data_IF_137182672037
#
_entry.id   IF_137182672037
#
_cell.length_a   1.000
_cell.length_b   1.000
_cell.length_c   1.000
_cell.angle_alpha   90.00
_cell.angle_beta   90.00
_cell.angle_gamma   90.00
#
_symmetry.space_group_name_H-M   'P 1'
#
loop_
_entity.id
_entity.type
_entity.pdbx_description
1 polymer ?
#
# COMPACT_ATOMS: atom_id res chain seq x y z
N UNK A 1 -6.74 -29.28 1.06
CA UNK A 1 -7.32 -28.91 -0.16
C UNK A 1 -5.77 -27.42 -0.35
N UNK A 2 -5.15 -27.86 -1.71
CA UNK A 2 -4.31 -26.85 -2.13
C UNK A 2 -4.49 -25.72 -2.97
N UNK A 3 -4.23 -24.70 -2.77
CA UNK A 3 -4.94 -23.22 -3.34
C UNK A 3 -3.27 -22.35 -4.37
N UNK A 4 -3.53 -21.92 -5.43
CA UNK A 4 -2.35 -21.51 -6.57
C UNK A 4 -2.89 -20.01 -6.05
N UNK A 5 -1.26 -19.15 -5.44
CA UNK A 5 -0.85 -17.73 -5.17
C UNK A 5 -1.17 -17.33 -6.24
N UNK A 6 -0.80 -17.58 -7.52
CA UNK A 6 -0.86 -16.73 -8.34
C UNK A 6 -2.44 -16.72 -8.69
N UNK A 7 -3.48 -17.77 -8.66
CA UNK A 7 -5.00 -17.70 -9.13
C UNK A 7 -5.69 -16.83 -8.11
N UNK A 8 -5.11 -16.97 -6.42
CA UNK A 8 -5.78 -15.78 -5.86
C UNK A 8 -5.18 -14.41 -6.16
N UNK A 9 -4.13 -14.10 -6.14
CA UNK A 9 -4.09 -12.83 -6.47
C UNK A 9 -4.70 -12.38 -7.87
N UNK A 10 -4.82 -13.12 -8.88
CA UNK A 10 -5.79 -12.53 -10.23
C UNK A 10 -7.17 -13.24 -9.93
N UNK A 11 -7.55 -13.91 -8.93
CA UNK A 11 -9.09 -13.44 -8.59
C UNK A 11 -9.26 -12.43 -7.88
N UNK A 12 -8.80 -12.00 -7.10
CA UNK A 12 -8.68 -10.38 -6.36
C UNK A 12 -8.45 -9.24 -7.43
N UNK A 13 -7.77 -9.09 -8.40
CA UNK A 13 -7.90 -8.27 -9.63
C UNK A 13 -8.99 -8.19 -10.00
N UNK A 14 -9.60 -9.60 -11.20
CA UNK A 14 -10.56 -9.19 -11.23
C UNK A 14 -11.79 -9.12 -10.37
N UNK A 15 -11.98 -9.46 -9.26
CA UNK A 15 -12.81 -8.68 -8.46
C UNK A 15 -12.87 -7.49 -8.35
N UNK A 16 -11.89 -6.48 -8.10
CA UNK A 16 -11.79 -5.22 -8.51
C UNK A 16 -12.50 -4.91 -9.90
N UNK A 17 -12.41 -5.11 -10.81
CA UNK A 17 -12.42 -4.97 -11.99
C UNK A 17 -14.21 -5.33 -11.77
N UNK A 18 -14.57 -6.20 -11.97
CA UNK A 18 -16.23 -5.89 -11.95
C UNK A 18 -16.68 -5.39 -10.47
N UNK A 19 -16.43 -5.11 -9.90
CA UNK A 19 -17.36 -4.56 -8.25
C UNK A 19 -16.84 -2.88 -8.10
N UNK A 20 -15.53 -2.35 -8.91
CA UNK A 20 -15.19 -1.13 -8.25
C UNK A 20 -14.81 -0.16 -9.23
N UNK A 21 -15.09 1.10 -9.07
CA UNK A 21 -14.83 1.79 -9.96
C UNK A 21 -13.28 2.72 -10.03
N UNK A 22 -12.59 2.99 -11.28
CA UNK A 22 -11.45 3.53 -11.88
C UNK A 22 -11.28 5.11 -11.01
N UNK A 23 -12.63 5.39 -10.53
CA UNK A 23 -12.30 6.99 -10.00
C UNK A 23 -12.14 6.60 -8.74
N UNK A 24 -11.44 5.42 -7.98
CA UNK A 24 -11.05 5.92 -6.81
C UNK A 24 -9.55 4.93 -6.30
N UNK A 25 -8.83 5.94 -5.32
CA UNK A 25 -7.22 5.33 -5.28
C UNK A 25 -7.18 3.96 -5.41
N UNK A 26 -7.64 2.98 -5.12
CA UNK A 26 -7.70 1.36 -4.82
C UNK A 26 -7.90 0.97 -6.29
N UNK A 27 -8.66 1.27 -6.96
CA UNK A 27 -8.24 1.02 -8.91
C UNK A 27 -6.34 1.12 -9.21
N UNK A 28 -5.90 1.83 -8.35
CA UNK A 28 -4.38 2.23 -8.79
C UNK A 28 -3.99 1.27 -7.48
N UNK A 29 -3.68 0.95 -6.84
CA UNK A 29 -3.19 0.37 -5.48
C UNK A 29 -3.18 -1.57 -6.16
N UNK A 30 -4.44 -1.86 -6.99
CA UNK A 30 -4.97 -3.12 -7.65
C UNK A 30 -4.25 -2.94 -8.95
N UNK A 31 -4.34 -2.05 -9.52
CA UNK A 31 -2.94 -1.80 -11.04
C UNK A 31 -2.10 -2.36 -10.61
N UNK A 32 -1.15 -1.38 -9.42
CA UNK A 32 0.31 -2.00 -8.67
C UNK A 32 0.14 -3.27 -9.09
N UNK A 33 -0.75 -3.93 -8.16
CA UNK A 33 -0.43 -5.21 -7.53
C UNK A 33 -0.58 -6.06 -9.24
N UNK A 34 -1.34 -5.68 -9.56
CA UNK A 34 -1.58 -6.43 -11.18
C UNK A 34 -0.03 -6.43 -12.18
N UNK A 35 0.72 -5.08 -12.02
CA UNK A 35 1.43 -5.00 -12.59
C UNK A 35 2.71 -5.67 -12.03
N UNK A 36 3.16 -5.96 -11.10
CA UNK A 36 4.03 -6.77 -10.35
C UNK A 36 3.83 -8.45 -10.44
N UNK A 37 2.12 -8.95 -11.00
CA UNK A 37 1.91 -10.04 -11.14
C UNK A 37 2.50 -10.57 -12.24
N UNK A 38 2.10 -9.34 -13.12
CA UNK A 38 2.42 -9.61 -14.77
C UNK A 38 4.01 -9.77 -15.29
N UNK A 39 4.63 -8.73 -14.12
CA UNK A 39 6.36 -9.04 -14.68
C UNK A 39 6.56 -10.91 -13.85
N UNK A 40 6.27 -10.82 -12.69
CA UNK A 40 6.91 -11.51 -12.10
C UNK A 40 6.39 -13.33 -12.92
N UNK A 41 5.45 -13.50 -13.23
CA UNK A 41 5.09 -14.23 -14.30
C UNK A 41 5.33 -14.53 -15.86
N UNK A 42 5.91 -13.35 -16.27
CA UNK A 42 6.21 -13.07 -17.21
C UNK A 42 4.62 -13.26 -18.47
N UNK A 43 3.54 -13.58 -18.02
CA UNK A 43 2.37 -13.51 -18.88
C UNK A 43 1.57 -12.24 -19.50
N UNK A 44 1.79 -12.35 -20.98
CA UNK A 44 1.25 -11.63 -22.25
C UNK A 44 -0.07 -11.14 -21.42
N UNK A 45 -0.80 -12.14 -21.40
CA UNK A 45 -2.65 -11.55 -21.20
C UNK A 45 -1.93 -10.73 -19.89
N UNK A 46 -1.72 -11.11 -19.15
CA UNK A 46 -1.57 -9.97 -17.85
C UNK A 46 -1.10 -8.67 -18.05
N UNK A 47 0.56 -8.80 -18.53
CA UNK A 47 0.90 -7.27 -19.19
C UNK A 47 -0.38 -6.74 -19.87
N UNK A 48 -1.12 -7.34 -21.21
CA UNK A 48 -1.83 -6.45 -21.36
C UNK A 48 -3.39 -6.13 -20.80
N UNK A 49 -3.61 -6.62 -20.00
CA UNK A 49 -4.29 -6.46 -19.06
C UNK A 49 -3.67 -4.96 -18.46
N UNK A 50 -2.69 -5.57 -17.91
CA UNK A 50 -2.46 -3.64 -17.08
C UNK A 50 -2.39 -2.63 -18.05
N UNK A 51 -1.95 -2.64 -18.97
CA UNK A 51 -2.01 -1.84 -20.23
C UNK A 51 -3.29 -1.07 -20.46
N UNK A 52 -3.83 -2.41 -20.57
CA UNK A 52 -5.53 -1.71 -20.86
C UNK A 52 -6.02 -0.91 -19.70
N UNK A 53 -5.79 -1.39 -18.37
CA UNK A 53 -6.57 -0.64 -17.17
C UNK A 53 -5.95 0.66 -16.91
N UNK A 54 -4.48 0.94 -17.26
CA UNK A 54 -3.64 2.04 -16.78
C UNK A 54 -4.27 3.04 -18.23
N UNK A 55 -5.36 2.19 -19.15
CA UNK A 55 -5.55 3.74 -20.52
C UNK A 55 -6.62 4.52 -20.11
N UNK A 56 -7.42 4.59 -19.13
CA UNK A 56 -8.34 5.52 -18.82
C UNK A 56 -7.76 6.79 -18.38
N UNK A 57 -6.82 6.38 -17.29
CA UNK A 57 -6.06 7.35 -16.49
C UNK A 57 -5.22 8.54 -17.51
N UNK A 58 -4.39 7.78 -18.08
CA UNK A 58 -3.38 8.57 -19.31
C UNK A 58 -4.69 9.47 -20.12
N UNK A 59 -5.36 8.73 -20.59
CA UNK A 59 -6.35 9.56 -21.59
C UNK A 59 -6.94 10.34 -21.31
N UNK A 60 -6.72 10.40 -19.89
CA UNK A 60 -7.84 11.72 -19.25
C UNK A 60 -9.56 11.28 -19.03
N UNK A 61 -10.42 9.83 -19.57
CA UNK A 61 -11.48 9.07 -19.15
C UNK A 61 -11.68 9.52 -18.17
N UNK A 62 -10.52 9.26 -16.75
CA UNK A 62 -10.60 9.09 -15.35
C UNK A 62 -10.67 11.07 -15.22
N UNK A 63 -11.89 11.56 -14.81
CA UNK A 63 -11.86 12.83 -14.74
C UNK A 63 -11.97 13.28 -13.21
N UNK A 64 -11.56 12.42 -12.40
CA UNK A 64 -11.54 12.57 -10.85
C UNK A 64 -11.53 10.91 -10.07
N UNK A 65 -10.30 10.88 -8.92
CA UNK A 65 -10.14 10.42 -8.09
C UNK A 65 -10.30 10.71 -6.46
N UNK A 66 -11.20 9.25 -6.39
CA UNK A 66 -11.68 9.61 -5.07
C UNK A 66 -10.18 9.02 -4.23
N UNK A 67 -9.28 9.99 -2.84
CA UNK A 67 -8.60 9.96 -1.85
C UNK A 67 -7.77 11.09 -2.09
N UNK A 68 -6.88 10.98 -1.53
CA UNK A 68 -6.14 11.95 -0.74
C UNK A 68 -5.76 13.48 -1.89
N UNK A 69 -4.76 12.45 -3.10
CA UNK A 69 -4.20 13.28 -4.18
C UNK A 69 -4.93 13.02 -5.59
N UNK A 70 -6.47 13.66 -5.41
CA UNK A 70 -6.90 13.14 -6.77
C UNK A 70 -6.35 13.75 -8.50
N UNK A 71 -5.51 14.87 -8.29
CA UNK A 71 -4.49 15.39 -9.61
C UNK A 71 -3.29 14.61 -9.85
N UNK A 72 -2.99 14.05 -8.59
CA UNK A 72 -1.92 12.41 -8.50
C UNK A 72 -2.27 11.57 -9.78
N UNK A 73 -3.93 11.33 -8.94
CA UNK A 73 -4.47 10.03 -8.83
C UNK A 73 -4.93 9.56 -10.59
N UNK A 74 -5.38 10.54 -10.98
CA UNK A 74 -5.89 10.80 -12.30
C UNK A 74 -5.21 10.38 -13.44
N UNK A 75 -3.44 10.24 -13.45
CA UNK A 75 -2.34 9.75 -14.13
C UNK A 75 -2.29 8.39 -13.80
N UNK A 76 -3.02 7.52 -13.00
CA UNK A 76 -2.68 6.43 -12.69
C UNK A 76 -1.94 5.72 -11.31
N UNK A 77 -0.90 6.85 -11.10
CA UNK A 77 -0.30 7.42 -9.52
C UNK A 77 1.18 6.24 -9.99
N UNK A 78 1.66 5.76 -8.64
CA UNK A 78 2.72 5.04 -8.65
C UNK A 78 2.49 3.73 -9.88
N UNK A 79 1.21 2.95 -10.15
CA UNK A 79 1.31 2.15 -10.46
C UNK A 79 1.19 2.31 -12.09
N UNK A 80 1.53 3.47 -12.78
CA UNK A 80 1.77 3.96 -13.82
C UNK A 80 3.13 4.31 -14.14
N UNK A 81 3.94 4.68 -12.95
CA UNK A 81 5.20 4.94 -12.95
C UNK A 81 5.94 3.22 -12.74
N UNK A 82 5.76 2.53 -12.21
CA UNK A 82 6.11 1.22 -12.30
C UNK A 82 5.98 0.33 -13.69
N UNK A 83 4.05 0.85 -14.31
CA UNK A 83 4.62 0.34 -15.68
C UNK A 83 5.34 0.76 -16.94
N UNK A 84 5.69 1.96 -16.70
CA UNK A 84 6.88 2.45 -17.65
C UNK A 84 8.55 1.72 -17.13
N UNK A 85 8.52 1.32 -15.72
CA UNK A 85 9.70 0.52 -15.16
C UNK A 85 9.94 -0.30 -15.93
N UNK A 86 9.06 -1.36 -15.76
CA UNK A 86 8.91 -2.34 -16.73
C UNK A 86 8.41 -2.58 -18.19
N UNK A 87 8.98 -1.31 -18.54
CA UNK A 87 8.59 -1.20 -20.50
C UNK A 87 7.39 -2.07 -20.68
N UNK A 88 6.16 -1.51 -19.68
CA UNK A 88 4.66 -1.98 -20.18
C UNK A 88 4.48 -1.50 -20.76
N UNK A 89 4.73 0.43 -20.42
CA UNK A 89 3.83 1.50 -20.51
C UNK A 89 4.40 2.35 -21.66
N UNK A 90 3.61 2.96 -23.24
CA UNK A 90 3.55 3.56 -24.10
C UNK A 90 4.71 4.98 -23.55
N UNK A 91 5.46 5.04 -24.73
CA UNK A 91 6.90 6.22 -24.35
C UNK A 91 5.75 7.00 -24.27
N UNK A 92 4.51 7.42 -24.15
CA UNK A 92 4.19 9.18 -24.13
C UNK A 92 3.49 8.81 -22.63
N UNK A 93 3.54 8.27 -21.98
CA UNK A 93 3.18 8.22 -20.56
C UNK A 93 4.56 8.87 -20.07
N UNK A 94 5.57 8.57 -19.55
CA UNK A 94 6.48 8.63 -18.94
C UNK A 94 6.50 10.86 -18.43
N UNK A 95 6.66 11.56 -20.11
CA UNK A 95 6.61 12.80 -20.06
C UNK A 95 5.54 13.17 -19.21
N UNK A 96 4.16 12.79 -19.51
CA UNK A 96 3.04 12.92 -18.72
C UNK A 96 3.22 13.01 -17.44
N UNK A 97 3.60 11.40 -17.12
CA UNK A 97 3.84 11.60 -15.62
C UNK A 97 5.17 12.84 -15.15
N UNK A 98 5.93 12.58 -15.43
CA UNK A 98 6.96 14.06 -15.01
C UNK A 98 6.26 15.37 -15.14
N UNK A 99 5.28 15.67 -16.06
CA UNK A 99 4.61 16.80 -15.65
C UNK A 99 3.88 16.67 -14.45
N UNK A 100 2.77 15.59 -14.40
CA UNK A 100 2.14 15.45 -12.72
C UNK A 100 3.17 15.56 -11.58
N UNK A 101 4.75 14.93 -11.50
CA UNK A 101 5.45 15.31 -10.83
C UNK A 101 5.35 16.57 -10.10
N UNK A 102 5.76 16.96 -11.44
CA UNK A 102 6.10 18.79 -11.38
C UNK A 102 4.84 19.46 -10.93
N UNK A 103 3.69 19.21 -10.77
CA UNK A 103 2.73 19.73 -10.85
C UNK A 103 2.33 19.59 -9.43
N UNK A 104 2.59 18.43 -8.68
CA UNK A 104 2.36 18.04 -7.28
C UNK A 104 3.75 18.59 -6.18
N UNK A 105 4.86 18.69 -6.65
CA UNK A 105 5.72 18.96 -6.05
C UNK A 105 5.81 21.35 -5.70
N UNK A 106 5.32 21.79 -7.30
CA UNK A 106 5.54 22.81 -7.00
C UNK A 106 3.73 23.69 -6.55
N UNK A 107 2.87 22.72 -6.48
CA UNK A 107 1.40 23.34 -6.96
C UNK A 107 0.52 22.87 -5.24
N UNK A 108 1.03 22.08 -5.32
CA UNK A 108 -0.13 20.59 -4.39
C UNK A 108 0.14 21.41 -3.05
N UNK A 109 -1.05 21.49 -2.43
CA UNK A 109 -0.96 22.25 -0.95
C UNK A 109 0.13 21.65 0.44
N UNK A 110 0.55 22.55 0.93
CA UNK A 110 1.30 21.52 2.11
C UNK A 110 1.37 22.18 3.06
N UNK A 111 1.73 21.16 4.26
CA UNK A 111 1.25 21.95 6.04
C UNK A 111 2.54 22.65 5.78
N UNK A 112 2.49 23.40 7.54
CA UNK A 112 3.35 23.92 8.01
C UNK A 112 4.45 23.13 8.03
N UNK A 113 4.57 21.75 7.90
CA UNK A 113 6.04 21.14 8.04
C UNK A 113 6.54 20.89 6.97
N UNK A 114 6.50 21.34 5.82
CA UNK A 114 6.50 20.72 4.44
C UNK A 114 5.46 19.31 3.75
N UNK A 115 4.77 18.76 4.47
CA UNK A 115 4.21 17.79 4.25
C UNK A 115 2.96 18.08 2.56
N UNK A 116 3.01 17.24 1.99
CA UNK A 116 1.78 17.29 1.41
C UNK A 116 0.44 16.82 1.31
N UNK A 117 -0.24 17.77 1.76
CA UNK A 117 -1.62 17.82 2.70
C UNK A 117 -2.88 17.58 1.78
N UNK A 118 -4.22 16.66 2.64
CA UNK A 118 -5.21 16.54 1.33
C UNK A 118 -6.02 17.83 1.07
N UNK A 119 -6.13 17.66 -0.12
CA UNK A 119 -6.76 19.31 -0.84
C UNK A 119 -7.99 19.72 0.15
N UNK A 120 -8.47 20.90 0.30
CA UNK A 120 -8.86 21.76 1.45
C UNK A 120 -8.93 21.13 3.21
N UNK A 121 -8.19 20.44 3.50
CA UNK A 121 -7.93 20.24 4.84
C UNK A 121 -6.14 19.79 4.80
N UNK A 122 -5.56 20.91 4.53
CA UNK A 122 -3.67 20.40 4.54
C UNK A 122 -2.91 20.40 5.45
N UNK A 123 -3.64 20.78 6.57
CA UNK A 123 -3.17 20.50 8.40
C UNK A 123 -3.45 19.56 8.90
N UNK A 124 -4.29 18.24 8.05
CA UNK A 124 -4.25 16.97 8.84
C UNK A 124 -3.85 16.64 7.70
N UNK A 125 -2.76 15.55 8.70
CA UNK A 125 -1.76 15.04 7.58
C UNK A 125 -2.13 13.49 8.70
N UNK A 126 -1.75 12.54 7.10
CA UNK A 126 -2.86 10.94 7.10
C UNK A 126 -1.66 10.37 6.61
N UNK A 127 -0.96 9.23 7.24
CA UNK A 127 -0.13 8.70 6.74
C UNK A 127 -0.78 7.72 5.83
N UNK A 128 -1.72 7.35 5.26
CA UNK A 128 -2.37 7.20 3.94
C UNK A 128 -1.66 7.61 2.97
N UNK A 129 -1.18 9.02 2.93
CA UNK A 129 -0.42 9.75 2.32
C UNK A 129 0.48 9.29 1.29
N UNK A 130 1.74 8.08 2.46
CA UNK A 130 3.00 8.40 1.89
C UNK A 130 3.16 7.40 0.85
N UNK A 131 2.19 6.35 0.76
CA UNK A 131 2.05 4.88 -0.46
C UNK A 131 1.85 5.66 -1.65
N UNK A 132 1.03 6.85 -1.93
CA UNK A 132 0.84 7.74 -3.26
C UNK A 132 2.07 8.30 -3.58
N UNK A 133 2.82 8.97 -2.70
CA UNK A 133 3.79 10.28 -3.35
C UNK A 133 5.09 9.73 -3.00
N UNK A 134 5.55 8.78 -2.04
CA UNK A 134 6.67 8.62 -1.99
C UNK A 134 7.76 7.40 -3.05
N UNK A 135 6.54 6.46 -3.35
CA UNK A 135 6.55 5.56 -4.70
C UNK A 135 7.05 5.97 -5.85
N UNK A 136 5.47 6.90 -6.14
CA UNK A 136 5.46 7.68 -7.38
C UNK A 136 6.41 8.31 -7.71
N UNK A 137 7.13 9.70 -6.96
CA UNK A 137 8.38 10.22 -6.58
C UNK A 137 9.70 9.61 -7.11
N UNK A 138 9.73 8.66 -6.10
CA UNK A 138 11.07 7.78 -5.86
C UNK A 138 11.03 7.17 -7.47
N UNK A 139 9.80 6.39 -7.74
CA UNK A 139 10.29 5.31 -9.13
C UNK A 139 10.50 6.81 -10.41
N UNK A 140 9.86 7.53 -10.32
CA UNK A 140 10.04 8.65 -11.71
C UNK A 140 11.34 9.11 -11.10
N UNK A 141 11.69 9.65 -9.91
CA UNK A 141 13.13 10.03 -9.88
C UNK A 141 14.63 9.43 -10.62
N UNK A 142 13.87 8.02 -10.42
CA UNK A 142 15.31 6.75 -10.96
C UNK A 142 14.68 6.58 -12.23
N UNK A 143 13.58 6.77 -13.19
CA UNK A 143 13.53 6.48 -14.53
C UNK A 143 13.80 8.16 -15.19
N UNK A 144 13.86 9.54 -14.66
CA UNK A 144 14.01 10.61 -15.66
C UNK A 144 15.14 11.10 -14.63
N UNK A 145 15.87 10.81 -14.33
CA UNK A 145 17.64 11.11 -13.38
C UNK A 145 16.84 12.54 -12.42
N UNK A 146 15.66 12.77 -12.09
CA UNK A 146 15.15 13.75 -11.32
C UNK A 146 15.74 13.50 -10.01
N UNK A 147 16.96 13.83 -9.35
CA UNK A 147 17.37 14.06 -7.83
C UNK A 147 16.78 14.79 -6.76
N UNK A 148 16.01 16.08 -7.34
CA UNK A 148 14.78 16.58 -6.49
C UNK A 148 13.23 15.56 -6.21
N UNK A 149 13.07 15.05 -7.24
CA UNK A 149 11.64 13.67 -6.49
C UNK A 149 12.30 13.17 -5.82
N UNK A 150 13.41 12.00 -5.98
CA UNK A 150 14.35 11.48 -4.05
C UNK A 150 14.13 12.28 -3.51
N UNK A 151 14.81 13.65 -3.14
CA UNK A 151 14.71 14.17 -2.21
C UNK A 151 12.84 14.19 -1.55
N UNK A 152 12.63 14.89 -2.48
CA UNK A 152 11.23 15.17 -2.28
C UNK A 152 10.78 13.91 -1.37
N UNK A 153 10.49 12.49 -2.02
CA UNK A 153 10.18 11.44 -1.45
C UNK A 153 10.81 10.62 0.01
N UNK A 154 11.86 11.63 0.11
CA UNK A 154 13.10 10.73 1.32
C UNK A 154 12.34 12.00 2.21
N UNK A 155 12.31 13.15 2.42
CA UNK A 155 12.24 14.18 2.87
C UNK A 155 10.29 13.86 3.35
N UNK A 156 9.33 13.57 2.50
CA UNK A 156 8.00 13.50 2.96
C UNK A 156 8.08 12.19 4.01
N UNK A 157 8.62 11.17 3.76
CA UNK A 157 8.55 9.73 4.64
C UNK A 157 9.18 10.24 5.94
N UNK A 158 10.45 10.66 5.85
CA UNK A 158 11.25 11.29 6.98
C UNK A 158 9.89 12.13 8.27
N UNK A 159 9.78 12.77 7.77
CA UNK A 159 8.79 14.09 8.44
C UNK A 159 7.28 13.46 8.98
N UNK A 160 6.89 12.40 7.94
CA UNK A 160 5.30 11.68 8.14
C UNK A 160 5.83 10.60 9.39
N UNK A 161 7.32 10.11 9.54
CA UNK A 161 7.75 9.32 10.64
C UNK A 161 8.37 10.09 11.85
N UNK A 162 8.80 11.38 11.84
CA UNK A 162 8.88 12.06 13.00
C UNK A 162 7.49 12.51 13.31
N UNK A 163 6.57 12.52 12.90
CA UNK A 163 5.27 13.45 13.59
C UNK A 163 4.47 12.10 14.44
N UNK A 164 4.34 10.81 13.05
CA UNK A 164 3.81 9.78 13.46
C UNK A 164 3.82 8.44 14.05
N UNK A 165 5.12 8.42 14.32
CA UNK A 165 5.71 7.58 15.07
C UNK A 165 5.72 7.42 16.33
N UNK A 166 4.86 6.26 16.79
CA UNK A 166 4.83 5.97 18.26
C UNK A 166 6.05 5.54 18.73
N UNK A 167 7.11 6.28 19.38
CA UNK A 167 8.60 5.44 19.49
C UNK A 167 8.38 4.50 20.39
N UNK A 168 7.34 3.96 21.39
CA UNK A 168 7.23 3.38 22.66
C UNK A 168 7.01 1.69 21.73
N UNK A 169 6.14 1.28 20.27
CA UNK A 169 5.82 0.28 20.38
C UNK A 169 6.49 0.22 18.74
N UNK A 170 6.90 1.26 17.92
CA UNK A 170 7.46 1.11 16.66
C UNK A 170 6.10 1.66 15.55
N UNK A 171 4.76 1.71 16.16
CA UNK A 171 3.82 1.38 14.95
C UNK A 171 3.79 3.02 14.64
N UNK A 172 2.46 3.21 13.49
CA UNK A 172 2.47 4.45 13.47
C UNK A 172 0.88 4.90 13.98
N UNK A 173 0.43 6.12 14.23
CA UNK A 173 -0.87 6.79 14.09
C UNK A 173 -1.39 6.89 12.91
N UNK A 174 -2.61 6.88 12.73
CA UNK A 174 -3.16 7.52 11.38
C UNK A 174 -2.90 8.75 11.05
N UNK A 175 -3.33 9.83 11.97
CA UNK A 175 -2.95 11.37 11.72
C UNK A 175 -3.05 12.11 12.83
N UNK A 176 -1.87 12.72 12.47
CA UNK A 176 -2.10 14.28 13.39
C UNK A 176 -3.18 15.36 12.57
N UNK A 177 -3.59 16.06 13.58
CA UNK A 177 -4.35 17.29 13.65
C UNK A 177 -6.19 16.95 12.84
N UNK A 178 -6.39 15.50 13.84
CA UNK A 178 -7.53 15.68 12.97
C UNK A 178 -8.42 15.71 13.43
N UNK A 179 -8.19 15.85 15.27
CA UNK A 179 -9.69 16.57 16.19
C UNK A 179 -8.79 17.89 16.15
N UNK A 180 -8.07 18.42 16.00
CA UNK A 180 -7.60 19.60 15.70
C UNK A 180 -6.12 20.34 16.39
N UNK A 181 -5.60 21.42 16.24
CA UNK A 181 -3.99 21.67 16.21
C UNK A 181 -3.14 20.91 17.40
N UNK A 182 -2.22 20.27 16.75
CA UNK A 182 -1.40 19.44 17.53
C UNK A 182 -1.69 18.09 18.21
N UNK A 183 -3.35 17.90 17.91
CA UNK A 183 -3.49 16.51 18.54
C UNK A 183 -2.67 15.50 17.79
N UNK A 184 -3.13 14.34 17.88
CA UNK A 184 -2.57 12.82 17.22
C UNK A 184 -3.46 11.77 17.59
N UNK A 185 -3.75 11.00 16.75
CA UNK A 185 -4.90 10.08 16.92
C UNK A 185 -4.07 9.27 17.70
N UNK A 186 -4.58 8.27 19.16
CA UNK A 186 -4.21 6.83 19.41
C UNK A 186 -4.14 6.03 19.26
N UNK A 187 -4.78 5.69 17.82
CA UNK A 187 -4.92 4.70 16.95
C UNK A 187 -3.51 3.82 16.73
N UNK A 188 -3.12 2.76 16.26
CA UNK A 188 -2.28 1.89 15.57
C UNK A 188 -2.80 0.93 14.59
N UNK A 189 -3.36 1.94 13.28
CA UNK A 189 -4.44 1.51 12.10
C UNK A 189 -3.47 0.51 11.63
N UNK A 190 -4.43 -1.06 11.32
CA UNK A 190 -3.42 -2.06 10.54
C UNK A 190 -3.14 -1.75 8.96
N UNK A 191 -4.20 -0.74 8.26
CA UNK A 191 -4.24 -0.45 6.67
C UNK A 191 -3.59 0.81 6.86
N UNK A 192 -3.41 1.78 8.05
CA UNK A 192 -2.40 3.33 7.84
C UNK A 192 -0.96 2.77 8.04
N UNK A 193 -0.62 1.41 9.22
CA UNK A 193 0.99 1.28 8.97
C UNK A 193 1.04 0.56 7.55
N UNK A 194 0.17 -0.21 7.01
CA UNK A 194 0.04 -0.70 6.18
C UNK A 194 0.65 -0.54 4.82
N UNK A 195 0.31 1.24 4.92
CA UNK A 195 0.49 2.20 4.22
C UNK A 195 2.21 2.83 4.01
N UNK A 196 1.86 3.20 5.12
CA UNK A 196 3.55 2.86 5.83
C UNK A 196 4.60 2.16 4.85
N UNK A 197 4.45 0.96 5.44
CA UNK A 197 5.12 -0.22 4.81
C UNK A 197 5.42 -0.17 3.51
N UNK A 198 4.14 -0.25 2.87
CA UNK A 198 4.01 0.18 1.51
C UNK A 198 5.31 1.46 0.96
N UNK A 199 5.14 2.31 1.02
CA UNK A 199 5.86 3.45 0.73
C UNK A 199 7.13 2.64 1.53
N UNK A 200 7.77 2.31 2.28
CA UNK A 200 8.78 2.58 2.65
C UNK A 200 9.65 0.89 1.90
N UNK A 201 8.83 -0.20 1.64
CA UNK A 201 8.96 -1.52 0.80
C UNK A 201 9.70 -1.09 -0.32
N UNK A 202 9.01 0.70 -1.16
CA UNK A 202 9.21 0.85 -2.85
C UNK A 202 10.37 1.37 -2.68
N UNK A 203 10.82 2.66 -1.68
CA UNK A 203 11.55 3.25 -1.09
C UNK A 203 13.10 2.10 -1.39
N UNK A 204 13.07 1.18 -0.14
CA UNK A 204 13.91 0.22 -0.51
C UNK A 204 14.50 -0.26 -1.61
N UNK A 205 13.50 -0.44 -2.68
CA UNK A 205 13.62 -1.13 -3.76
C UNK A 205 14.21 -0.22 -5.14
N UNK A 206 13.98 1.31 -4.70
CA UNK A 206 14.22 2.66 -5.58
C UNK A 206 15.81 3.00 -4.86
N UNK A 207 16.06 2.98 -3.61
CA UNK A 207 16.93 3.61 -2.87
C UNK A 207 17.95 2.24 -2.38
N UNK A 208 18.41 1.59 -2.73
CA UNK A 208 18.41 0.49 -1.83
C UNK A 208 19.81 0.49 -0.72
N UNK A 209 20.35 1.62 -1.25
CA UNK A 209 21.87 2.05 -0.40
C UNK A 209 21.56 3.07 0.75
N UNK A 210 20.36 3.37 0.74
CA UNK A 210 20.08 4.51 1.88
C UNK A 210 19.65 3.68 3.12
N UNK A 211 20.80 3.94 4.34
CA UNK A 211 20.74 3.45 5.03
C UNK A 211 19.75 3.83 6.16
N UNK A 212 19.06 5.22 6.23
CA UNK A 212 18.03 5.72 7.05
C UNK A 212 16.70 5.00 6.64
N UNK A 213 16.63 5.23 5.02
CA UNK A 213 15.02 4.16 4.95
C UNK A 213 15.04 2.77 5.12
N UNK A 214 16.10 1.99 5.09
CA UNK A 214 16.32 0.78 5.26
C UNK A 214 16.16 0.66 7.20
N UNK A 215 16.72 1.67 7.89
CA UNK A 215 16.04 1.49 9.62
C UNK A 215 14.58 1.90 9.35
N UNK A 216 14.10 2.66 8.60
CA UNK A 216 12.71 2.97 9.02
C UNK A 216 11.29 1.68 9.10
N UNK A 217 11.93 1.14 7.33
CA UNK A 217 11.72 -0.23 6.86
C UNK A 217 11.86 -1.35 7.79
N UNK A 218 13.03 -1.37 8.53
CA UNK A 218 13.17 -2.73 9.01
C UNK A 218 12.65 -2.46 10.59
N UNK A 219 12.44 -1.53 10.69
CA UNK A 219 12.18 -0.75 12.54
C UNK A 219 10.75 -1.10 12.47
N UNK A 220 10.20 -0.50 11.33
CA UNK A 220 8.44 -0.98 11.33
C UNK A 220 8.38 -2.85 11.21
N UNK A 221 8.90 -3.14 10.07
CA UNK A 221 8.74 -4.52 9.88
C UNK A 221 9.05 -5.11 11.54
N UNK A 222 9.62 -4.99 12.28
CA UNK A 222 9.83 -5.49 13.64
C UNK A 222 8.78 -5.00 14.10
N UNK A 223 8.34 -3.96 14.29
CA UNK A 223 6.94 -3.61 14.94
C UNK A 223 6.05 -4.52 14.69
N UNK A 224 5.39 -4.75 13.12
CA UNK A 224 4.88 -5.54 12.84
C UNK A 224 4.60 -6.92 13.25
N UNK A 225 5.70 -7.80 13.36
CA UNK A 225 6.25 -9.21 13.53
C UNK A 225 5.79 -9.29 14.95
N UNK A 226 6.18 -7.93 15.97
CA UNK A 226 6.02 -8.56 17.86
C UNK A 226 4.54 -7.86 17.78
N UNK A 227 3.58 -7.99 16.97
CA UNK A 227 1.83 -7.41 17.30
C UNK A 227 1.53 -8.41 15.69
N UNK A 228 1.91 -9.21 15.21
CA UNK A 228 1.26 -10.23 14.46
C UNK A 228 0.51 -11.53 15.15
N UNK A 229 -0.72 -11.64 14.84
CA UNK A 229 -1.56 -12.62 15.86
C UNK A 229 -1.22 -14.24 15.48
N UNK A 230 -2.19 -15.10 16.36
CA UNK A 230 -1.88 -16.23 16.50
C UNK A 230 -2.01 -17.03 15.21
N UNK A 231 -3.12 -16.86 14.54
CA UNK A 231 -3.49 -17.12 13.50
C UNK A 231 -2.30 -16.36 11.73
N UNK A 232 -1.32 -15.33 12.01
CA UNK A 232 -0.86 -14.92 11.07
C UNK A 232 -0.85 -13.17 10.52
N UNK A 233 -2.06 -12.85 10.97
CA UNK A 233 -2.69 -11.91 10.63
C UNK A 233 -2.46 -10.43 11.67
N UNK A 234 -2.99 -9.52 11.19
CA UNK A 234 -2.87 -7.96 12.21
C UNK A 234 -3.94 -7.62 12.34
N UNK A 235 -4.60 -7.26 13.87
CA UNK A 235 -5.84 -6.92 13.90
C UNK A 235 -5.82 -5.21 13.60
N UNK A 236 -7.03 -4.87 13.40
CA UNK A 236 -7.60 -3.68 13.27
C UNK A 236 -6.83 -2.83 13.55
N UNK A 237 -7.08 -2.74 15.52
CA UNK A 237 -6.22 -1.80 15.88
C UNK A 237 -5.08 -2.82 16.78
N UNK A 238 -3.57 -2.65 15.98
CA UNK A 238 -2.63 -3.19 16.02
C UNK A 238 -2.24 -3.71 17.05
N UNK A 239 -2.32 -2.75 18.30
CA UNK A 239 -1.95 -3.06 19.76
C UNK A 239 -3.47 -3.56 20.32
N UNK A 240 -4.53 -3.59 20.35
CA UNK A 240 -5.38 -4.40 20.42
C UNK A 240 -5.83 -5.83 19.83
N UNK A 241 -5.24 -7.16 20.45
CA UNK A 241 -5.77 -8.34 20.30
C UNK A 241 -7.34 -8.97 20.34
N UNK A 242 -8.08 -8.19 21.37
CA UNK A 242 -9.58 -8.16 21.56
C UNK A 242 -9.97 -7.11 19.79
N UNK A 243 -9.53 -6.70 19.65
CA UNK A 243 -10.20 -5.61 17.73
C UNK A 243 -9.87 -7.10 16.87
N UNK A 244 -10.79 -6.71 15.92
CA UNK A 244 -11.13 -8.05 14.86
C UNK A 244 -10.05 -8.07 13.76
N UNK A 245 -9.54 -9.12 13.38
CA UNK A 245 -8.27 -9.25 12.19
C UNK A 245 -8.76 -8.70 11.48
N UNK A 246 -7.88 -7.85 10.13
CA UNK A 246 -7.98 -7.02 9.34
C UNK A 246 -7.08 -6.90 7.92
N UNK A 247 -8.20 -7.39 6.88
CA UNK A 247 -7.20 -8.12 5.63
C UNK A 247 -6.74 -6.93 4.59
N UNK A 248 -6.78 -5.94 4.63
CA UNK A 248 -6.27 -4.59 4.00
C UNK A 248 -5.45 -4.77 4.28
N UNK A 249 -4.70 -4.00 5.61
CA UNK A 249 -3.42 -3.65 6.51
C UNK A 249 -2.83 -4.98 6.52
N UNK A 250 -3.13 -6.16 7.06
CA UNK A 250 -2.41 -7.31 6.81
C UNK A 250 -2.01 -8.03 5.01
N UNK A 251 -2.36 -7.37 3.98
CA UNK A 251 -2.01 -7.88 3.13
C UNK A 251 -0.59 -6.73 2.41
N UNK A 252 -1.15 -5.69 3.02
CA UNK A 252 0.05 -5.07 2.80
C UNK A 252 1.33 -4.79 3.49
N UNK A 253 0.82 -5.35 4.60
CA UNK A 253 1.73 -5.69 5.37
C UNK A 253 3.24 -7.10 5.57
N UNK A 254 2.40 -8.20 4.57
CA UNK A 254 2.73 -9.44 3.95
C UNK A 254 3.47 -8.84 2.53
N UNK A 255 2.46 -8.24 1.56
CA UNK A 255 3.50 -7.50 0.37
C UNK A 255 5.02 -7.43 0.89
N UNK A 256 5.25 -6.19 1.49
CA UNK A 256 6.17 -5.60 2.27
C UNK A 256 7.36 -6.46 2.98
N UNK A 257 6.55 -7.34 3.83
CA UNK A 257 7.89 -8.80 4.33
C UNK A 257 8.21 -9.33 3.71
N UNK A 258 7.46 -9.85 2.35
CA UNK A 258 7.58 -10.14 1.54
C UNK A 258 9.01 -9.59 0.45
N UNK A 259 8.74 -8.28 -0.23
CA UNK A 259 9.75 -7.88 -0.61
C UNK A 259 11.11 -7.21 0.29
N UNK A 260 11.17 -7.14 1.41
CA UNK A 260 12.29 -7.31 2.29
C UNK A 260 12.82 -8.66 2.36
N UNK A 261 12.28 -9.88 2.26
CA UNK A 261 12.96 -10.97 2.14
C UNK A 261 13.79 -11.47 0.68
N UNK A 262 12.97 -11.10 -0.15
CA UNK A 262 13.54 -10.40 -1.80
C UNK A 262 14.60 -10.30 -1.81
N UNK A 263 14.26 -8.86 -1.61
CA UNK A 263 16.19 -7.92 -1.48
C UNK A 263 16.84 -8.27 -0.25
N UNK A 264 16.49 -9.65 0.61
CA UNK A 264 17.73 -9.82 1.57
C UNK A 264 18.02 -8.93 2.90
N UNK A 265 16.95 -7.86 2.73
CA UNK A 265 16.71 -6.98 3.89
C UNK A 265 16.08 -7.32 5.11
N UNK A 266 15.39 -8.65 4.81
CA UNK A 266 14.55 -8.92 6.44
C UNK A 266 15.79 -10.25 6.39
N UNK A 267 15.92 -10.89 7.42
CA UNK A 267 16.41 -11.98 7.79
C UNK A 267 15.48 -13.35 7.56
N UNK A 268 16.38 -14.30 7.37
CA UNK A 268 14.92 -15.48 6.70
C UNK A 268 14.23 -15.93 7.64
N UNK A 269 14.37 -15.52 9.16
CA UNK A 269 13.18 -15.57 10.08
C UNK A 269 11.82 -14.89 9.61
N UNK A 270 12.13 -14.40 8.95
CA UNK A 270 10.75 -13.48 8.10
C UNK A 270 10.02 -14.50 7.51
N UNK A 271 10.26 -15.26 7.07
CA UNK A 271 9.86 -16.08 6.24
C UNK A 271 8.53 -16.83 6.44
N UNK A 272 8.68 -17.33 7.94
CA UNK A 272 8.01 -17.84 8.84
C UNK A 272 6.69 -16.89 8.92
N UNK A 273 6.63 -15.44 9.50
CA UNK A 273 5.81 -14.49 9.19
C UNK A 273 5.13 -14.55 8.49
N UNK A 274 5.72 -14.76 7.17
CA UNK A 274 5.38 -14.18 5.87
C UNK A 274 4.11 -15.54 5.67
N UNK A 275 4.75 -16.97 5.56
CA UNK A 275 4.00 -18.17 5.34
C UNK A 275 2.96 -18.21 5.90
N UNK A 276 3.22 -17.99 7.80
CA UNK A 276 1.68 -17.96 8.59
C UNK A 276 0.72 -16.92 7.85
N UNK A 277 1.10 -15.48 7.67
CA UNK A 277 0.49 -14.82 7.23
C UNK A 277 -0.24 -14.90 6.05
N UNK A 278 0.13 -15.56 5.13
CA UNK A 278 -0.51 -15.87 3.76
C UNK A 278 -1.77 -17.01 4.01
N UNK A 279 -1.34 -18.03 4.77
CA UNK A 279 -2.28 -19.25 5.47
C UNK A 279 -3.52 -18.39 6.63
N UNK A 280 -3.23 -17.45 7.24
CA UNK A 280 -4.06 -17.04 7.58
C UNK A 280 -5.09 -16.21 7.03
N UNK A 281 -4.52 -15.00 5.86
CA UNK A 281 -5.56 -14.60 4.94
C UNK A 281 -6.15 -15.29 3.99
N UNK A 282 -5.68 -16.46 4.06
CA UNK A 282 -6.56 -17.76 2.66
C UNK A 282 -7.93 -17.94 3.87
N UNK A 283 -7.98 -18.14 5.18
CA UNK A 283 -9.14 -18.23 5.75
C UNK A 283 -10.01 -17.36 5.50
N UNK A 284 -9.44 -16.11 5.28
CA UNK A 284 -10.80 -15.06 4.75
C UNK A 284 -11.01 -14.85 3.46
N UNK A 285 -10.74 -15.90 2.44
CA UNK A 285 -10.77 -15.62 1.23
C UNK A 285 -12.07 -16.84 0.70
N UNK A 286 -13.10 -16.52 0.25
CA UNK A 286 -13.82 -17.49 0.06
C UNK A 286 -13.66 -18.54 -1.12
N UNK A 287 -14.36 -19.82 -1.96
CA UNK A 287 -14.20 -20.06 -2.67
C UNK A 287 -14.38 -19.25 -3.95
N UNK A 288 -15.54 -18.56 -3.75
CA UNK A 288 -15.81 -17.68 -4.85
C UNK A 288 -14.77 -16.74 -5.05
N UNK A 289 -13.59 -16.43 -4.38
CA UNK A 289 -12.73 -15.04 -4.32
C UNK A 289 -13.37 -14.39 -3.30
N UNK A 290 -14.08 -13.84 -2.92
CA UNK A 290 -15.06 -13.05 -1.81
C UNK A 290 -13.88 -12.97 -0.60
N UNK A 291 -13.76 -11.59 -0.68
CA UNK A 291 -12.78 -11.37 0.63
C UNK A 291 -13.88 -10.84 1.89
N UNK A 292 -13.14 -11.26 3.21
CA UNK A 292 -13.75 -10.46 4.22
C UNK A 292 -12.93 -9.88 4.92
N UNK A 293 -13.51 -9.24 6.10
CA UNK A 293 -13.36 -8.53 7.22
C UNK A 293 -11.58 -7.39 6.98
N UNK A 294 -12.42 -6.57 5.79
CA UNK A 294 -11.92 -5.64 5.21
C UNK A 294 -12.27 -4.20 5.72
N UNK A 295 -11.66 -3.94 6.04
CA UNK A 295 -12.28 -2.42 7.06
C UNK A 295 -12.79 -1.76 6.48
N UNK A 296 -13.51 -1.15 6.38
CA UNK A 296 -14.29 0.06 5.60
C UNK A 296 -13.41 1.40 5.10
N UNK A 297 -13.47 1.83 4.47
CA UNK A 297 -12.87 3.09 3.81
C UNK A 297 -13.04 4.04 5.18
N UNK A 298 -12.11 4.77 5.53
CA UNK A 298 -12.18 5.99 6.51
C UNK A 298 -10.80 6.93 6.38
N UNK A 299 -10.53 8.26 6.45
CA UNK A 299 -10.05 9.06 6.91
C UNK A 299 -9.67 9.17 8.56
N UNK A 300 -10.37 8.95 9.41
CA UNK A 300 -10.38 8.39 10.55
C UNK A 300 -11.59 8.17 10.96
N UNK A 301 -11.95 7.12 11.57
CA UNK A 301 -13.43 6.57 12.55
C UNK A 301 -13.89 7.68 13.80
N UNK A 302 -14.85 8.36 13.94
CA UNK A 302 -15.73 9.02 15.14
C UNK A 302 -14.48 10.23 15.22
N UNK A 303 -13.35 9.91 16.62
CA UNK A 303 -12.50 10.87 17.34
C UNK A 303 -11.11 10.75 17.00
N UNK A 304 -10.93 9.35 16.17
CA UNK A 304 -9.80 8.98 16.09
C UNK A 304 -8.79 8.26 17.58
N UNK A 305 -10.09 7.82 18.25
CA UNK A 305 -9.74 7.32 19.72
C UNK A 305 -9.55 5.68 19.22
N UNK A 306 -8.82 4.51 19.83
CA UNK A 306 -8.81 3.57 19.68
C UNK A 306 -9.98 2.22 19.71
N UNK A 307 -10.60 3.13 20.41
CA UNK A 307 -12.45 2.36 20.35
C UNK A 307 -13.02 2.72 18.93
N UNK A 308 -12.96 3.73 18.77
CA UNK A 308 -13.60 3.92 17.55
C UNK A 308 -12.87 3.23 15.97
N UNK A 309 -11.42 2.77 16.36
CA UNK A 309 -11.16 2.09 15.76
C UNK A 309 -11.73 0.29 15.71
N UNK A 310 -11.55 0.30 16.74
CA UNK A 310 -12.10 -1.54 17.04
C UNK A 310 -14.30 -1.69 16.61
N UNK A 311 -14.61 -0.66 16.63
CA UNK A 311 -15.79 -0.66 16.21
C UNK A 311 -16.37 -0.32 15.05
N UNK A 312 -15.21 0.06 14.31
CA UNK A 312 -15.47 0.27 12.83
C UNK A 312 -15.33 -0.48 11.98
N UNK A 313 -16.56 -1.13 10.77
CA UNK A 313 -16.86 -1.71 10.21
C UNK A 313 -15.98 -2.26 9.56
N UNK A 314 -15.92 -3.66 9.27
CA UNK A 314 -15.41 -4.57 7.80
C UNK A 314 -16.69 -4.66 7.16
N UNK A 315 -16.68 -4.87 5.67
CA UNK A 315 -17.04 -4.85 4.80
C UNK A 315 -17.02 -6.22 3.83
N UNK A 316 -17.37 -7.04 3.24
CA UNK A 316 -17.52 -8.13 2.64
C UNK A 316 -17.06 -7.24 1.25
N UNK A 317 -15.97 -7.58 0.54
CA UNK A 317 -15.53 -6.92 -1.17
C UNK A 317 -15.31 -5.66 -1.18
N UNK A 318 -14.97 -5.28 0.29
CA UNK A 318 -14.56 -3.59 0.49
C UNK A 318 -13.72 -3.19 -0.69
N UNK A 319 -13.69 -2.10 -1.50
CA UNK A 319 -12.51 -2.10 -2.40
C UNK A 319 -11.06 -2.26 -1.99
N UNK A 320 -10.94 -1.83 -0.73
CA UNK A 320 -9.43 -1.68 -0.41
C UNK A 320 -9.17 -3.59 0.13
N UNK A 321 -9.51 -4.11 0.05
CA UNK A 321 -9.26 -5.37 0.21
C UNK A 321 -8.80 -6.38 -1.40
N UNK A 322 -8.56 -5.93 -2.32
CA UNK A 322 -8.13 -6.23 -3.18
C UNK A 322 -6.68 -5.66 -3.93
N UNK A 323 -6.53 -4.54 -4.02
CA UNK A 323 -5.15 -4.72 -4.27
C UNK A 323 -3.91 -5.57 -2.98
N UNK A 324 -4.35 -5.28 -2.13
CA UNK A 324 -3.90 -6.24 -1.04
C UNK A 324 -2.91 -7.18 -1.29
N UNK A 325 -4.49 -8.34 -1.54
CA UNK A 325 -4.69 -9.12 -1.46
C UNK A 325 -3.45 -10.45 -2.61
N UNK A 326 -4.02 -9.12 -3.87
CA UNK A 326 -2.93 -9.52 -5.11
C UNK A 326 -1.99 -9.06 -5.08
N UNK A 327 -1.48 -8.08 -4.07
CA UNK A 327 -0.05 -7.61 -3.98
C UNK A 327 0.84 -8.63 -3.10
N UNK A 328 -0.47 -9.38 -1.99
CA UNK A 328 0.61 -10.40 -0.65
C UNK A 328 0.85 -11.70 -1.64
N UNK A 329 0.20 -11.95 -1.95
CA UNK A 329 0.25 -13.23 -3.30
C UNK A 329 0.66 -13.45 -4.31
N UNK A 330 0.61 -12.22 -5.03
CA UNK A 330 1.59 -11.66 -6.49
C UNK A 330 3.15 -12.22 -5.86
N UNK A 331 3.18 -11.58 -4.56
CA UNK A 331 4.62 -11.35 -4.07
C UNK A 331 5.36 -12.90 -3.07
N UNK A 332 4.44 -13.72 -3.07
CA UNK A 332 4.45 -15.02 -2.51
C UNK A 332 5.38 -15.77 -3.98
N UNK A 333 4.88 -15.71 -5.26
CA UNK A 333 5.48 -16.01 -6.49
C UNK A 333 7.07 -15.74 -6.49
N UNK A 334 7.39 -14.80 -5.91
CA UNK A 334 8.58 -14.07 -6.23
C UNK A 334 9.28 -14.42 -5.21
N UNK A 335 9.00 -15.29 -4.39
CA UNK A 335 9.78 -16.09 -3.28
C UNK A 335 9.70 -17.94 -3.73
N UNK A 336 8.89 -18.16 -4.81
CA UNK A 336 8.63 -19.37 -5.01
C UNK A 336 7.84 -19.93 -4.42
N UNK A 337 7.09 -19.53 -3.36
CA UNK A 337 5.57 -20.29 -2.95
C UNK A 337 4.34 -20.01 -3.97
N UNK A 338 4.35 -21.37 -5.20
CA UNK A 338 3.17 -21.04 -5.77
C UNK A 338 1.76 -21.73 -5.30
N UNK A 339 1.63 -22.54 -4.36
CA UNK A 339 1.01 -22.69 -3.68
C UNK A 339 0.61 -22.71 -1.96
N UNK A 340 -0.38 -22.90 -1.53
CA UNK A 340 -0.47 -22.49 -0.23
C UNK A 340 -1.53 -23.43 0.35
N UNK A 341 -1.34 -23.77 1.29
CA UNK A 341 -2.47 -24.94 2.14
C UNK A 341 -3.44 -24.02 3.23
N UNK A 342 -4.41 -24.27 3.41
CA UNK A 342 -5.27 -23.53 4.87
C UNK A 342 -4.24 -24.10 6.25
N UNK A 343 -4.27 -23.47 6.87
CA UNK A 343 -4.18 -23.61 8.40
C UNK A 343 -4.91 -24.76 8.68
N UNK A 344 -3.75 -25.78 9.02
CA UNK A 344 -4.36 -27.19 9.15
C UNK A 344 -5.06 -26.79 11.08
N UNK A 345 -6.80 -27.19 11.40
CA UNK A 345 -7.40 -27.05 12.50
C UNK A 345 -6.74 -28.04 13.75
#
# INVERSE_FOLDING_TARGET
MIFSTEKIAENAVRLHQATASLEHYTGIVTLHGLVNLAETTGRADLRELAVQWLKPFYSGQVAKVGGIYDKMYRCGGNASALLVKYGMAADEVLPALILKADELIKEHPRDPHGLFGKIGAPEKIWIDSVFAVCPFLAILGNLAKRQDYIDEAIFQIRVFTDLLLDRQNGLYHQCMNFQGPGTINEDHWSRGNGWAALALAELILELPDNPEIIRLYTGLMEACRKVQDEHGLWHQEMTRADSYTETSGSGLILYTVGRGLERGILPETYREVFLKGLRGMLGYIALDGSIYHTCRGCLAPGQGKIEDYMNWPWVRNDVHAFGPVALAFGQALRLDITEIEPVAN
#
